data_IF_939168144019
#
_entry.id   IF_939168144019
#
_cell.length_a   1.000
_cell.length_b   1.000
_cell.length_c   1.000
_cell.angle_alpha   90.00
_cell.angle_beta   90.00
_cell.angle_gamma   90.00
#
_symmetry.space_group_name_H-M   'P 1'
#
loop_
_entity.id
_entity.type
_entity.pdbx_description
1 polymer ?
#
# COMPACT_ATOMS: atom_id res chain seq x y z
N UNK A 1 34.98 -2.13 41.67
CA UNK A 1 35.07 -0.95 40.56
C UNK A 1 34.00 -0.63 39.72
N UNK A 2 33.20 0.40 39.51
CA UNK A 2 31.99 1.03 39.19
C UNK A 2 31.98 1.77 37.84
N UNK A 3 31.33 1.15 37.03
CA UNK A 3 30.60 1.41 35.92
C UNK A 3 29.88 0.93 35.38
N UNK A 4 28.16 1.37 35.77
CA UNK A 4 27.19 2.79 35.21
C UNK A 4 26.67 1.99 34.18
N UNK A 5 25.43 2.13 34.33
CA UNK A 5 23.97 2.19 33.90
C UNK A 5 24.37 3.46 32.65
N UNK A 6 23.58 3.28 31.43
CA UNK A 6 23.38 4.44 30.65
C UNK A 6 24.36 3.99 29.24
N UNK A 7 24.17 3.06 28.36
CA UNK A 7 24.18 3.17 26.89
C UNK A 7 22.53 3.37 26.24
N UNK A 8 22.08 4.23 27.23
CA UNK A 8 21.17 4.59 25.78
C UNK A 8 20.83 5.30 24.95
N UNK A 9 20.52 3.45 23.70
CA UNK A 9 21.25 3.48 22.10
C UNK A 9 19.93 4.17 21.66
N UNK A 10 19.76 5.61 21.85
CA UNK A 10 18.69 6.64 21.48
C UNK A 10 18.21 6.07 19.77
N UNK A 11 18.42 5.16 18.99
CA UNK A 11 17.86 4.88 17.83
C UNK A 11 17.22 5.64 17.11
N UNK A 12 16.78 7.03 16.94
CA UNK A 12 16.18 7.98 16.28
C UNK A 12 15.93 7.52 14.97
N UNK A 13 15.23 6.21 14.71
CA UNK A 13 14.29 5.86 13.52
C UNK A 13 13.12 7.00 13.53
N UNK A 14 13.51 7.81 12.47
CA UNK A 14 12.69 8.70 11.81
C UNK A 14 11.06 8.22 10.86
N UNK A 15 10.01 8.25 11.55
CA UNK A 15 8.83 7.99 11.48
C UNK A 15 8.78 8.27 10.31
N UNK A 16 8.38 7.45 8.53
CA UNK A 16 7.85 7.77 7.56
C UNK A 16 6.52 7.57 8.25
N UNK A 17 5.72 9.08 8.35
CA UNK A 17 4.61 9.46 8.07
C UNK A 17 4.18 8.69 6.60
N UNK A 18 2.85 8.20 6.97
CA UNK A 18 2.43 7.41 6.05
C UNK A 18 1.31 8.28 5.52
N UNK A 19 1.41 8.75 4.17
CA UNK A 19 1.00 9.68 3.53
C UNK A 19 -0.61 9.45 3.73
N UNK A 20 -1.43 9.91 4.09
CA UNK A 20 -3.04 9.64 3.67
C UNK A 20 -3.23 10.52 2.50
N UNK A 21 -3.17 9.73 1.28
CA UNK A 21 -3.72 10.03 0.23
C UNK A 21 -5.27 9.57 0.47
N UNK A 22 -5.70 11.01 0.63
CA UNK A 22 -7.11 11.21 0.25
C UNK A 22 -7.29 11.83 -1.22
N UNK A 23 -7.62 9.95 -1.77
CA UNK A 23 -8.16 9.71 -3.31
C UNK A 23 -9.23 10.84 -3.35
N UNK A 24 -9.31 11.95 -3.94
CA UNK A 24 -10.29 12.56 -4.71
C UNK A 24 -10.42 11.58 -5.67
N UNK A 25 -11.79 10.91 -5.89
CA UNK A 25 -11.94 10.04 -6.70
C UNK A 25 -12.27 10.33 -8.59
N UNK A 26 -11.28 11.58 -8.74
CA UNK A 26 -11.01 11.84 -10.13
C UNK A 26 -9.86 10.46 -10.80
N UNK A 27 -10.39 10.06 -11.68
CA UNK A 27 -9.68 9.14 -12.70
C UNK A 27 -8.76 10.38 -13.25
N UNK A 28 -7.38 10.40 -12.80
CA UNK A 28 -5.95 10.94 -13.08
C UNK A 28 -5.60 10.72 -14.49
N UNK A 29 -5.77 11.47 -15.53
CA UNK A 29 -5.89 10.28 -16.82
C UNK A 29 -4.00 10.47 -17.02
N UNK A 30 -3.95 9.47 -17.08
CA UNK A 30 -2.19 9.18 -17.18
C UNK A 30 -1.42 10.17 -17.78
N UNK A 31 -0.42 11.33 -17.13
CA UNK A 31 0.66 12.12 -17.82
C UNK A 31 1.29 11.00 -18.54
N UNK A 32 1.34 11.32 -19.44
CA UNK A 32 2.20 10.42 -20.52
C UNK A 32 3.39 10.22 -20.20
N UNK A 33 3.73 9.30 -19.52
CA UNK A 33 5.23 9.15 -18.83
C UNK A 33 5.53 8.39 -20.54
N UNK A 34 6.58 8.88 -20.98
CA UNK A 34 7.41 9.09 -22.05
C UNK A 34 8.01 7.61 -21.92
N UNK A 35 7.44 6.55 -22.37
CA UNK A 35 8.64 5.29 -22.11
C UNK A 35 9.25 5.27 -23.77
N UNK A 36 10.53 5.75 -23.16
CA UNK A 36 11.39 5.88 -24.27
C UNK A 36 12.17 4.21 -25.08
N UNK A 37 11.43 3.84 -26.23
CA UNK A 37 12.93 2.88 -26.58
C UNK A 37 11.72 1.69 -27.30
N UNK A 38 9.99 1.96 -26.94
CA UNK A 38 8.75 0.82 -26.93
C UNK A 38 8.39 1.72 -28.66
N UNK A 39 7.99 0.48 -29.26
CA UNK A 39 6.84 1.25 -30.24
C UNK A 39 5.32 1.41 -29.95
N UNK A 40 4.55 2.42 -30.50
CA UNK A 40 3.61 3.06 -30.11
C UNK A 40 3.06 1.63 -30.23
N UNK A 41 2.27 0.90 -30.71
CA UNK A 41 1.25 -0.39 -30.78
C UNK A 41 2.04 -0.92 -29.24
N UNK A 42 3.25 -1.11 -28.87
CA UNK A 42 3.34 -1.73 -27.77
C UNK A 42 3.03 -1.22 -25.90
N UNK A 43 3.29 0.55 -26.55
CA UNK A 43 3.42 1.47 -25.29
C UNK A 43 1.45 1.28 -25.54
N UNK A 44 0.40 1.75 -26.16
CA UNK A 44 -0.59 1.01 -26.23
C UNK A 44 -1.37 -0.03 -25.59
N UNK A 45 -0.72 -1.17 -26.00
CA UNK A 45 -1.28 -2.11 -25.06
C UNK A 45 -0.50 -2.56 -23.70
N UNK A 46 0.31 -1.94 -23.24
CA UNK A 46 0.91 -1.94 -22.14
C UNK A 46 -0.28 -0.77 -20.96
N UNK A 47 -0.25 0.32 -21.66
CA UNK A 47 -1.66 0.83 -21.05
C UNK A 47 -2.98 0.62 -20.82
N UNK A 48 -3.32 -0.28 -22.13
CA UNK A 48 -4.82 -1.04 -22.19
C UNK A 48 -4.89 -1.93 -20.63
N UNK A 49 -3.25 -2.75 -21.29
CA UNK A 49 -2.87 -3.55 -20.10
C UNK A 49 -3.32 -3.13 -18.62
N UNK A 50 -2.68 -2.54 -18.18
CA UNK A 50 -2.78 -2.09 -17.18
C UNK A 50 -3.75 -1.42 -16.61
N UNK A 51 -4.61 -0.53 -17.64
CA UNK A 51 -5.91 -0.24 -17.12
C UNK A 51 -6.96 -1.21 -16.93
N UNK A 52 -7.19 -2.10 -17.97
CA UNK A 52 -8.13 -3.02 -17.88
C UNK A 52 -7.79 -4.47 -16.44
N UNK A 53 -6.64 -4.46 -16.37
CA UNK A 53 -6.19 -4.94 -14.70
C UNK A 53 -6.45 -4.23 -13.51
N UNK A 54 -6.26 -2.25 -13.35
CA UNK A 54 -6.69 -1.89 -12.90
C UNK A 54 -8.35 -1.67 -12.57
N UNK A 55 -9.01 -1.98 -13.69
CA UNK A 55 -10.02 -1.84 -13.83
C UNK A 55 -10.85 -2.95 -13.28
N UNK A 56 -10.52 -4.23 -12.89
CA UNK A 56 -10.65 -5.59 -12.69
C UNK A 56 -10.40 -5.96 -11.72
N UNK A 57 -9.41 -5.30 -10.69
CA UNK A 57 -9.26 -4.96 -9.60
C UNK A 57 -9.99 -4.02 -8.19
N UNK A 58 -10.54 -3.25 -9.54
CA UNK A 58 -11.34 -2.34 -8.77
C UNK A 58 -12.72 -2.92 -9.12
N UNK A 59 -12.95 -4.03 -9.61
CA UNK A 59 -14.01 -4.44 -9.67
C UNK A 59 -14.52 -5.98 -8.77
N UNK A 60 -13.15 -6.23 -8.33
CA UNK A 60 -13.53 -7.69 -7.52
C UNK A 60 -13.28 -6.97 -6.07
N UNK A 61 -12.16 -5.86 -5.93
CA UNK A 61 -12.47 -5.48 -4.62
C UNK A 61 -13.41 -4.16 -3.99
N UNK A 62 -13.99 -3.65 -5.45
CA UNK A 62 -14.80 -2.71 -4.28
C UNK A 62 -14.58 -1.55 -3.79
N UNK A 63 -15.56 -0.76 -3.27
CA UNK A 63 -15.14 0.54 -2.54
C UNK A 63 -14.63 -0.29 -0.81
N UNK A 64 -15.19 -1.22 -0.56
CA UNK A 64 -14.92 -1.92 0.72
C UNK A 64 -13.97 -2.56 0.92
N UNK A 65 -13.42 -3.17 -0.36
CA UNK A 65 -12.05 -3.89 -0.27
C UNK A 65 -11.08 -2.65 0.11
N UNK A 66 -10.92 -1.88 -0.87
CA UNK A 66 -10.00 -0.81 -0.81
C UNK A 66 -10.16 -0.03 0.77
N UNK A 67 -11.23 0.00 1.28
CA UNK A 67 -11.30 0.45 2.75
C UNK A 67 -10.81 -0.17 4.02
N UNK A 68 -10.70 -1.54 3.52
CA UNK A 68 -10.59 -3.00 4.62
C UNK A 68 -8.68 -3.02 4.19
N UNK A 69 -8.47 -2.70 2.75
CA UNK A 69 -7.00 -2.71 2.22
C UNK A 69 -6.15 -0.66 3.31
N UNK A 70 -6.96 -0.05 3.31
CA UNK A 70 -6.55 1.09 4.31
C UNK A 70 -6.48 1.29 5.14
N UNK A 71 -7.57 0.09 5.91
CA UNK A 71 -7.50 0.17 7.37
C UNK A 71 -6.64 -0.39 7.80
N UNK A 72 -6.06 -1.81 7.00
CA UNK A 72 -4.98 -2.85 7.13
C UNK A 72 -3.64 -1.79 7.31
N UNK A 73 -3.49 -1.03 5.89
CA UNK A 73 -2.50 -0.06 6.24
C UNK A 73 -2.24 0.96 7.21
N UNK A 74 -2.96 1.24 7.50
CA UNK A 74 -3.28 2.44 8.68
C UNK A 74 -3.05 2.07 9.84
N UNK A 75 -3.36 0.43 9.97
CA UNK A 75 -2.95 -0.32 11.40
C UNK A 75 -1.45 -0.77 11.05
N UNK A 76 -0.77 -0.75 10.30
CA UNK A 76 0.92 -1.18 10.35
C UNK A 76 1.18 -0.59 11.27
N UNK A 77 2.48 -1.25 11.87
CA UNK A 77 3.47 -0.29 12.85
C UNK A 77 4.78 -0.57 12.26
N UNK A 78 5.67 -0.03 12.80
CA UNK A 78 7.13 -0.83 12.60
C UNK A 78 7.35 -1.68 12.15
N UNK A 79 6.86 -2.95 13.71
CA UNK A 79 7.15 -3.86 13.92
C UNK A 79 6.34 -4.93 13.86
N UNK A 80 5.01 -4.76 13.34
CA UNK A 80 4.19 -5.39 12.82
C UNK A 80 3.42 -5.25 11.54
N UNK A 81 2.98 -6.09 10.71
CA UNK A 81 2.42 -6.06 9.82
C UNK A 81 0.79 -5.54 9.73
N UNK A 82 0.12 -4.83 9.20
CA UNK A 82 -1.14 -4.10 9.30
C UNK A 82 -2.12 -5.52 9.47
N UNK A 83 -2.27 -6.97 9.06
CA UNK A 83 -2.59 -7.82 9.45
C UNK A 83 -2.37 -8.26 10.87
N UNK A 84 -1.16 -8.58 11.28
CA UNK A 84 -0.97 -8.80 12.74
C UNK A 84 -1.75 -8.37 13.83
N UNK A 85 -1.26 -6.35 13.37
CA UNK A 85 -1.84 -5.70 14.19
C UNK A 85 -3.23 -5.32 14.30
N UNK A 86 -3.81 -5.82 13.64
CA UNK A 86 -5.12 -6.17 13.64
C UNK A 86 -5.83 -6.90 14.08
N UNK A 87 -5.32 -8.35 13.63
CA UNK A 87 -5.30 -9.26 14.53
C UNK A 87 -5.23 -9.59 16.16
N UNK A 88 -4.55 -8.61 16.36
CA UNK A 88 -4.23 -8.64 17.97
C UNK A 88 -5.08 -7.30 18.79
N UNK A 89 -5.93 -6.35 17.88
CA UNK A 89 -6.93 -5.52 18.13
C UNK A 89 -8.70 -6.27 17.91
N UNK A 90 -8.33 -7.48 17.59
CA UNK A 90 -9.70 -8.18 17.33
C UNK A 90 -10.41 -7.28 16.26
N UNK A 91 -9.94 -6.93 15.36
CA UNK A 91 -10.11 -6.33 14.21
C UNK A 91 -10.38 -7.49 13.03
N UNK A 92 -11.43 -8.51 12.80
CA UNK A 92 -11.03 -9.11 11.40
C UNK A 92 -10.68 -8.39 9.90
N UNK A 93 -10.28 -8.82 9.25
CA UNK A 93 -9.57 -8.46 7.92
C UNK A 93 -9.49 -10.02 7.35
N UNK A 94 -10.15 -9.92 6.40
CA UNK A 94 -10.21 -10.67 5.34
C UNK A 94 -8.98 -10.86 4.17
N UNK A 95 -8.00 -11.36 4.60
CA UNK A 95 -6.61 -11.50 3.76
C UNK A 95 -6.66 -12.06 2.28
N UNK A 96 -7.92 -12.94 1.90
CA UNK A 96 -7.84 -13.82 1.05
C UNK A 96 -8.33 -12.95 0.22
N UNK A 97 -8.54 -11.78 0.16
CA UNK A 97 -9.49 -10.84 -0.70
C UNK A 97 -8.53 -10.17 -1.24
N UNK A 98 -7.17 -9.98 -0.92
CA UNK A 98 -5.98 -9.17 -0.81
C UNK A 98 -4.88 -10.30 -1.70
N UNK A 99 -4.71 -11.35 -1.33
CA UNK A 99 -3.80 -12.17 -2.05
C UNK A 99 -4.34 -13.30 -3.11
N UNK A 100 -3.79 -13.23 -4.34
CA UNK A 100 -3.75 -14.40 -5.10
C UNK A 100 -3.16 -15.78 -4.72
N UNK A 101 -3.83 -16.50 -4.89
CA UNK A 101 -3.03 -18.12 -4.07
C UNK A 101 -2.51 -18.89 -4.59
#
# INVERSE_FOLDING_TARGET
>A
MSMSQEAQENVVRGGIKGGTTKGDGSQSEPSQEQVHGLSQDAQERIREGGRKGGQARAEQLGREGYQEMGRKGGLATKDKSGGEAAAEKGINLDESKFTNN
#
